data_IF_815919664615
#
_entry.id   IF_815919664615
#
_cell.length_a   1.000
_cell.length_b   1.000
_cell.length_c   1.000
_cell.angle_alpha   90.00
_cell.angle_beta   90.00
_cell.angle_gamma   90.00
#
_symmetry.space_group_name_H-M   'P 1'
#
loop_
_entity.id
_entity.type
_entity.pdbx_description
1 polymer ?
#
# COMPACT_ATOMS: atom_id res chain seq x y z
N UNK A 1 0.59 -4.86 -4.85
CA UNK A 1 -0.04 -3.75 -4.34
C UNK A 1 0.34 -2.64 -3.55
N UNK A 2 -0.24 -1.28 -3.07
CA UNK A 2 0.24 -0.41 -2.47
C UNK A 2 0.04 -0.74 -0.66
N UNK A 3 0.96 -1.71 -0.33
CA UNK A 3 1.37 -1.90 0.78
C UNK A 3 2.94 -1.76 1.44
N UNK A 4 3.22 -0.96 2.07
CA UNK A 4 4.15 -0.58 3.11
C UNK A 4 5.77 -0.11 1.95
N UNK A 5 5.37 0.78 1.40
CA UNK A 5 6.39 1.31 0.63
C UNK A 5 8.06 1.92 1.97
N UNK A 6 8.80 1.44 0.99
CA UNK A 6 10.01 1.32 1.49
C UNK A 6 10.15 2.77 2.27
N UNK A 7 10.08 3.82 2.09
CA UNK A 7 9.85 5.35 2.18
C UNK A 7 8.96 5.34 3.61
N UNK A 8 8.18 4.35 3.95
CA UNK A 8 7.39 4.29 5.27
C UNK A 8 8.10 4.08 6.17
N UNK A 9 9.02 2.83 6.35
CA UNK A 9 9.33 2.09 7.24
C UNK A 9 10.92 2.71 7.57
N UNK A 10 11.22 2.46 9.03
CA UNK A 10 12.51 3.02 9.62
C UNK A 10 13.72 2.25 9.06
N UNK A 11 13.79 2.62 8.06
CA UNK A 11 15.59 1.62 7.86
C UNK A 11 16.39 2.69 7.35
N UNK A 12 17.73 1.95 7.16
CA UNK A 12 18.66 3.40 6.86
C UNK A 12 18.65 3.65 5.15
N UNK A 13 19.12 5.19 4.51
CA UNK A 13 18.35 5.76 3.17
C UNK A 13 18.76 4.35 2.17
N UNK A 14 20.00 3.83 2.35
CA UNK A 14 20.58 2.72 1.57
C UNK A 14 19.80 1.58 1.68
N UNK A 15 19.26 1.42 2.30
CA UNK A 15 17.89 -0.22 2.11
C UNK A 15 16.55 0.50 1.81
N UNK A 16 16.39 1.69 2.08
CA UNK A 16 15.04 2.33 1.41
C UNK A 16 15.20 2.48 -0.11
N UNK A 17 16.59 2.67 -0.77
CA UNK A 17 16.05 3.28 -2.43
C UNK A 17 16.51 1.44 -2.50
N UNK A 18 17.45 0.64 -1.96
CA UNK A 18 17.47 -0.82 -2.92
C UNK A 18 16.42 -1.20 -2.88
N UNK A 19 15.78 -1.40 -1.58
CA UNK A 19 14.17 -2.04 -1.46
C UNK A 19 13.10 -1.23 -2.71
N UNK A 20 13.28 0.39 -2.86
CA UNK A 20 12.54 0.59 -3.59
C UNK A 20 12.58 0.41 -5.06
N UNK A 21 14.08 0.55 -5.61
CA UNK A 21 14.37 0.23 -6.84
C UNK A 21 13.97 -1.35 -7.33
N UNK A 22 14.11 -2.00 -6.59
CA UNK A 22 13.75 -3.64 -6.45
C UNK A 22 11.90 -3.52 -6.34
N UNK A 23 11.52 -3.02 -5.70
CA UNK A 23 9.70 -2.89 -6.24
C UNK A 23 9.69 -1.88 -6.67
N UNK A 24 10.55 -0.99 -7.74
CA UNK A 24 9.71 -0.86 -8.94
C UNK A 24 9.87 -1.32 -10.30
N UNK A 25 11.64 -1.91 -10.54
CA UNK A 25 11.26 -3.50 -11.63
C UNK A 25 10.59 -4.58 -11.42
N UNK A 26 10.00 -4.63 -9.97
CA UNK A 26 9.00 -6.19 -9.82
C UNK A 26 8.02 -5.70 -10.69
N UNK A 27 7.47 -3.91 -10.15
CA UNK A 27 6.39 -3.49 -10.53
C UNK A 27 6.46 -3.65 -12.46
N UNK A 28 7.50 -2.90 -13.16
CA UNK A 28 7.26 -2.92 -14.57
C UNK A 28 7.33 -4.49 -14.64
N UNK A 29 7.81 -5.42 -14.28
CA UNK A 29 7.52 -6.97 -14.64
C UNK A 29 6.79 -7.45 -15.04
N UNK A 30 6.45 -7.84 -13.89
CA UNK A 30 4.59 -7.84 -14.07
C UNK A 30 3.80 -7.51 -14.95
N UNK A 31 4.27 -5.56 -15.42
CA UNK A 31 2.90 -5.15 -16.16
C UNK A 31 3.32 -5.54 -17.16
N UNK A 32 4.45 -5.51 -17.60
CA UNK A 32 4.90 -6.60 -19.00
C UNK A 32 4.50 -7.99 -19.43
N UNK A 33 4.20 -8.63 -18.35
CA UNK A 33 3.95 -10.17 -18.28
C UNK A 33 2.46 -9.93 -18.83
N UNK A 34 1.64 -8.84 -17.74
CA UNK A 34 0.34 -8.89 -18.25
C UNK A 34 -0.05 -8.21 -19.61
N UNK A 35 0.72 -7.09 -20.10
CA UNK A 35 0.56 -7.23 -21.46
C UNK A 35 0.63 -8.02 -22.30
N UNK A 36 1.47 -8.91 -22.19
CA UNK A 36 1.87 -10.06 -23.34
C UNK A 36 1.37 -11.02 -22.89
N UNK A 37 0.97 -11.65 -21.55
CA UNK A 37 -0.24 -12.43 -21.46
C UNK A 37 -1.70 -12.36 -22.33
N UNK A 38 -1.95 -10.80 -22.12
CA UNK A 38 -3.60 -10.68 -22.50
C UNK A 38 -3.18 -10.00 -24.31
N UNK A 39 -2.13 -10.02 -24.55
CA UNK A 39 -1.83 -9.64 -26.16
C UNK A 39 -2.71 -8.37 -26.47
N UNK A 40 -2.50 -7.59 -25.46
CA UNK A 40 -2.89 -6.21 -26.06
C UNK A 40 -2.47 -5.37 -26.55
N UNK A 41 -4.09 -4.96 -27.76
CA UNK A 41 -3.71 -4.16 -28.40
C UNK A 41 -3.18 -2.85 -28.39
N UNK A 42 -3.98 -2.47 -27.20
CA UNK A 42 -3.23 -1.10 -26.48
C UNK A 42 -3.32 -1.23 -25.18
N UNK A 43 -1.93 -0.09 -24.63
CA UNK A 43 -2.00 -0.19 -23.45
C UNK A 43 -2.04 1.17 -23.26
N UNK A 44 -2.90 1.19 -21.60
CA UNK A 44 -3.23 2.72 -21.06
C UNK A 44 -2.46 2.50 -19.84
N UNK A 45 -1.59 3.63 -19.54
CA UNK A 45 -0.92 3.56 -18.45
C UNK A 45 -1.31 4.11 -17.24
N UNK A 46 -2.61 4.01 -16.66
CA UNK A 46 -3.23 4.61 -16.07
C UNK A 46 -2.84 3.90 -14.38
N UNK A 47 -1.82 4.39 -13.98
CA UNK A 47 -1.75 4.26 -12.59
C UNK A 47 -1.40 6.31 -12.27
N UNK A 48 -2.48 6.55 -11.63
CA UNK A 48 -2.48 7.59 -11.21
C UNK A 48 -1.11 8.04 -10.63
N UNK A 49 -0.29 8.85 -10.69
CA UNK A 49 1.17 9.33 -10.38
C UNK A 49 0.54 10.03 -9.12
N UNK A 50 0.91 9.40 -7.94
CA UNK A 50 0.48 10.07 -6.46
C UNK A 50 0.61 12.00 -6.68
N UNK A 51 -0.56 12.46 -6.62
CA UNK A 51 0.22 13.49 -6.67
C UNK A 51 0.27 14.39 -5.55
N UNK A 52 1.04 14.22 -4.56
CA UNK A 52 1.31 14.77 -3.46
C UNK A 52 1.79 16.49 -3.24
N UNK A 53 0.87 17.04 -2.64
CA UNK A 53 0.64 18.53 -2.79
C UNK A 53 0.73 19.34 -1.58
N UNK A 54 0.77 18.14 -0.40
CA UNK A 54 1.16 18.33 1.35
C UNK A 54 2.41 18.47 1.71
N UNK A 55 2.73 19.58 1.51
CA UNK A 55 3.95 20.15 1.96
C UNK A 55 5.18 18.82 2.84
N UNK A 56 4.35 18.37 3.82
CA UNK A 56 5.15 16.83 4.78
C UNK A 56 5.33 15.18 3.44
N UNK A 57 4.14 15.85 2.26
CA UNK A 57 4.70 14.41 1.61
C UNK A 57 5.30 14.61 0.18
N UNK A 58 5.74 16.62 -0.21
CA UNK A 58 6.26 16.50 -0.96
C UNK A 58 7.40 15.58 -1.84
N UNK A 59 8.09 15.27 -1.46
CA UNK A 59 9.08 14.77 -0.94
C UNK A 59 9.13 13.39 -2.19
N UNK A 60 8.09 12.82 -2.05
CA UNK A 60 7.50 11.24 -2.88
C UNK A 60 6.87 11.52 -4.28
N UNK A 61 7.01 12.86 -4.62
CA UNK A 61 6.73 12.75 -6.30
C UNK A 61 8.08 12.40 -6.82
N UNK A 62 7.56 11.65 -8.00
CA UNK A 62 8.64 11.87 -9.33
C UNK A 62 9.45 12.91 -10.01
N UNK A 63 9.47 13.99 -9.41
CA UNK A 63 10.42 14.89 -10.03
C UNK A 63 11.58 15.08 -9.35
N UNK A 64 12.29 14.44 -8.81
CA UNK A 64 13.75 14.81 -7.50
C UNK A 64 14.91 14.01 -8.07
N UNK A 65 14.90 12.72 -8.95
CA UNK A 65 15.61 11.89 -9.77
C UNK A 65 16.21 10.45 -8.89
N UNK A 66 14.87 10.51 -7.66
CA UNK A 66 15.34 9.32 -6.52
C UNK A 66 14.75 7.86 -7.36
N UNK A 67 15.74 6.97 -7.77
CA UNK A 67 15.55 6.10 -8.14
C UNK A 67 15.16 5.01 -7.46
N UNK A 68 15.29 5.08 -6.10
CA UNK A 68 14.21 4.14 -4.89
C UNK A 68 12.93 4.91 -5.51
N UNK A 69 12.60 6.06 -5.61
CA UNK A 69 11.01 6.52 -5.96
C UNK A 69 9.88 4.81 -6.72
N UNK A 70 8.84 4.65 -5.90
CA UNK A 70 8.20 3.23 -6.63
C UNK A 70 7.34 3.99 -7.75
N UNK A 71 6.77 5.39 -7.43
CA UNK A 71 5.24 5.87 -8.20
C UNK A 71 6.03 6.87 -9.53
N UNK A 72 6.43 5.73 -10.56
CA UNK A 72 6.86 6.49 -11.65
C UNK A 72 5.20 6.95 -12.44
N UNK A 73 5.68 7.92 -12.74
CA UNK A 73 4.76 8.13 -13.85
C UNK A 73 4.23 7.87 -15.05
N UNK A 74 3.79 8.31 -16.33
CA UNK A 74 2.80 7.71 -17.23
C UNK A 74 4.79 8.06 -18.35
N UNK A 75 5.30 8.91 -18.28
CA UNK A 75 6.43 9.34 -18.87
C UNK A 75 7.89 8.23 -18.94
N UNK A 76 7.79 7.73 -17.28
CA UNK A 76 8.60 6.83 -17.07
C UNK A 76 8.38 5.67 -17.40
N UNK A 77 6.87 5.29 -17.38
CA UNK A 77 6.69 3.79 -17.88
C UNK A 77 6.59 3.57 -19.43
N UNK A 78 6.37 4.76 -20.43
CA UNK A 78 6.83 4.86 -21.64
C UNK A 78 8.31 4.43 -22.19
N UNK A 79 9.06 5.40 -21.06
CA UNK A 79 10.61 5.13 -21.21
C UNK A 79 11.21 3.60 -20.80
N UNK A 80 10.72 2.85 -19.96
CA UNK A 80 11.03 1.45 -19.30
C UNK A 80 10.17 0.25 -20.69
N UNK A 81 8.91 0.66 -20.53
CA UNK A 81 8.35 -0.13 -21.87
C UNK A 81 8.76 0.13 -23.26
N UNK A 82 9.38 1.12 -23.72
CA UNK A 82 10.23 1.38 -24.70
C UNK A 82 11.48 0.17 -24.97
N UNK A 83 11.84 0.14 -23.85
CA UNK A 83 13.21 -0.59 -23.83
C UNK A 83 12.78 -1.93 -24.05
N UNK A 84 11.97 -2.46 -23.95
CA UNK A 84 11.29 -4.06 -23.71
C UNK A 84 10.90 -4.34 -25.52
N UNK A 85 10.28 -3.41 -25.80
CA UNK A 85 10.21 -3.14 -27.38
C UNK A 85 8.41 -2.85 -27.41
N UNK A 86 8.04 -2.05 -26.50
CA UNK A 86 6.42 -1.67 -26.13
C UNK A 86 6.05 -0.30 -26.88
N UNK A 87 5.32 -0.56 -27.89
CA UNK A 87 5.24 0.86 -28.90
C UNK A 87 3.70 1.11 -28.83
N UNK A 88 3.26 0.24 -28.29
CA UNK A 88 1.41 0.49 -28.39
C UNK A 88 0.57 1.27 -27.08
N UNK A 89 1.19 1.80 -26.41
CA UNK A 89 0.67 2.40 -25.20
C UNK A 89 -0.03 3.91 -25.54
N UNK A 90 -0.95 4.46 -24.72
CA UNK A 90 -1.63 5.31 -24.86
C UNK A 90 -1.53 6.22 -23.77
N UNK A 91 -0.78 7.60 -23.46
CA UNK A 91 -0.99 8.59 -22.16
C UNK A 91 -2.16 8.86 -22.73
N UNK A 92 -3.18 9.22 -20.84
CA UNK A 92 -3.95 10.36 -21.11
C UNK A 92 -3.92 10.91 -19.78
N UNK A 93 -3.61 12.28 -20.24
CA UNK A 93 -3.68 13.46 -19.85
C UNK A 93 -5.07 13.94 -19.54
N UNK A 94 -5.24 14.54 -18.25
CA UNK A 94 -6.79 15.55 -17.79
C UNK A 94 -7.26 15.67 -18.83
N UNK A 95 -8.54 15.95 -19.43
CA UNK A 95 -8.84 16.64 -21.31
C UNK A 95 -8.38 15.49 -21.99
N UNK A 96 -7.78 14.82 -22.17
CA UNK A 96 -7.56 13.90 -23.58
C UNK A 96 -8.77 12.80 -23.60
N UNK A 97 -8.75 12.64 -25.13
CA UNK A 97 -10.20 12.14 -25.39
C UNK A 97 -9.18 11.20 -26.24
N UNK A 98 -9.67 9.90 -26.28
CA UNK A 98 -9.66 8.79 -26.79
C UNK A 98 -10.71 7.99 -27.50
N UNK A 99 -11.12 8.12 -28.98
CA UNK A 99 -11.67 6.82 -29.52
C UNK A 99 -11.25 5.63 -30.10
N UNK A 100 -11.31 4.79 -29.92
CA UNK A 100 -11.56 3.05 -29.62
C UNK A 100 -12.39 2.92 -31.14
N UNK A 101 -12.66 2.30 -32.25
CA UNK A 101 -12.84 2.02 -32.93
C UNK A 101 -12.29 0.08 -32.94
N UNK A 102 -12.87 -1.04 -34.10
CA UNK A 102 -12.50 -2.12 -34.06
C UNK A 102 -11.13 -2.46 -34.15
N UNK A 103 -10.74 -1.50 -35.34
CA UNK A 103 -9.49 -1.45 -35.61
C UNK A 103 -8.57 -0.43 -35.60
N UNK A 104 -8.54 0.68 -35.34
CA UNK A 104 -7.91 1.64 -34.77
C UNK A 104 -8.01 2.41 -33.51
N UNK A 105 -7.25 3.17 -32.71
CA UNK A 105 -7.23 3.92 -31.78
C UNK A 105 -7.01 5.32 -32.41
N UNK A 106 -7.31 6.29 -31.80
CA UNK A 106 -7.00 7.91 -32.15
C UNK A 106 -7.31 8.47 -31.09
N UNK A 107 -6.17 9.32 -29.99
CA UNK A 107 -6.31 10.16 -29.47
C UNK A 107 -5.73 11.57 -29.51
N UNK A 108 -6.60 12.77 -29.11
CA UNK A 108 -6.13 14.03 -29.06
C UNK A 108 -6.14 14.33 -27.50
N UNK A 109 -5.04 15.41 -27.47
CA UNK A 109 -4.88 15.91 -26.49
C UNK A 109 -5.20 17.44 -26.61
N UNK A 110 -5.04 17.66 -24.73
CA UNK A 110 -5.38 19.05 -24.80
C UNK A 110 -4.11 20.21 -24.87
N UNK A 111 -3.50 19.11 -24.48
CA UNK A 111 -1.73 20.09 -24.60
C UNK A 111 -0.87 18.92 -25.16
N UNK A 112 0.23 19.01 -25.37
CA UNK A 112 1.45 18.24 -26.03
C UNK A 112 1.56 17.43 -24.72
N UNK A 113 2.18 16.14 -25.16
CA UNK A 113 2.21 15.25 -24.14
C UNK A 113 3.77 15.35 -23.57
N UNK A 114 4.91 15.26 -24.54
CA UNK A 114 6.27 15.55 -24.23
C UNK A 114 6.20 16.74 -23.02
N UNK A 115 5.63 17.97 -24.01
CA UNK A 115 5.66 19.28 -23.25
C UNK A 115 5.21 19.15 -22.06
N UNK A 116 3.99 18.35 -21.87
CA UNK A 116 3.61 18.60 -20.23
C UNK A 116 4.10 17.53 -19.67
N UNK A 117 5.10 16.72 -19.57
CA UNK A 117 6.24 16.20 -18.78
C UNK A 117 7.28 16.76 -18.32
N UNK A 118 7.81 17.39 -19.55
CA UNK A 118 9.39 18.16 -19.31
C UNK A 118 9.04 19.86 -18.45
N UNK A 119 7.39 19.41 -17.96
CA UNK A 119 7.06 20.91 -17.55
C UNK A 119 6.17 20.44 -15.75
N UNK A 120 6.42 19.15 -15.81
CA UNK A 120 5.50 18.46 -14.76
C UNK A 120 5.72 18.93 -13.33
N UNK A 121 6.84 19.40 -13.21
CA UNK A 121 7.41 20.36 -12.02
C UNK A 121 6.41 21.51 -11.76
N UNK A 122 7.17 22.06 -12.46
CA UNK A 122 5.90 23.81 -12.70
C UNK A 122 4.80 23.22 -12.50
N UNK A 123 4.44 22.72 -12.95
CA UNK A 123 2.52 22.08 -13.17
C UNK A 123 2.25 21.47 -11.69
N UNK A 124 2.98 20.81 -10.79
CA UNK A 124 2.49 20.30 -10.45
C UNK A 124 3.00 21.49 -8.76
N UNK A 125 4.02 22.17 -8.82
CA UNK A 125 4.17 23.47 -7.71
C UNK A 125 2.89 24.42 -7.92
N UNK A 126 2.01 24.54 -8.99
CA UNK A 126 1.18 25.53 -9.28
C UNK A 126 -0.05 24.88 -8.77
N UNK A 127 -0.19 23.47 -9.16
CA UNK A 127 -1.19 23.00 -7.99
C UNK A 127 -1.28 22.83 -7.07
N UNK A 128 0.40 22.83 -5.78
CA UNK A 128 -0.16 22.67 -4.72
C UNK A 128 -0.02 24.14 -4.83
N UNK A 129 0.21 25.12 -4.61
CA UNK A 129 -0.29 26.54 -4.45
C UNK A 129 -1.84 26.79 -4.27
N UNK A 130 -2.53 26.61 -5.47
CA UNK A 130 -3.96 26.48 -5.86
C UNK A 130 -4.67 25.60 -4.88
N UNK A 131 -4.10 24.38 -4.27
CA UNK A 131 -4.36 23.71 -3.39
C UNK A 131 -4.24 23.60 -1.96
N UNK A 132 -3.07 24.26 -1.60
CA UNK A 132 -2.81 24.91 -0.34
C UNK A 132 -3.95 25.24 0.71
N UNK A 133 -4.87 25.84 0.03
CA UNK A 133 -5.70 26.75 1.26
C UNK A 133 -6.79 25.66 1.32
N UNK A 134 -6.70 24.54 0.25
CA UNK A 134 -7.75 23.65 0.80
C UNK A 134 -6.93 22.44 1.93
N UNK A 135 -6.08 22.08 1.22
CA UNK A 135 -5.12 21.15 2.55
C UNK A 135 -5.40 21.67 3.67
N UNK A 136 -4.77 23.06 4.05
CA UNK A 136 -5.06 23.40 5.21
C UNK A 136 -6.40 23.65 6.34
N UNK A 137 -7.37 24.01 5.41
CA UNK A 137 -8.85 23.87 5.31
C UNK A 137 -8.87 22.07 6.56
N UNK A 138 -8.62 21.49 5.34
CA UNK A 138 -9.23 20.25 5.66
C UNK A 138 -8.22 19.61 7.03
N UNK A 139 -7.04 19.76 7.13
CA UNK A 139 -6.08 19.26 8.10
C UNK A 139 -6.10 19.84 9.33
N UNK A 140 -7.10 21.44 9.45
CA UNK A 140 -7.74 21.53 10.63
C UNK A 140 -9.00 20.99 10.87
N UNK A 141 -9.70 20.45 10.07
CA UNK A 141 -10.80 19.68 10.70
C UNK A 141 -10.38 18.60 11.44
N UNK A 142 -9.33 18.02 11.52
CA UNK A 142 -8.76 16.71 11.81
C UNK A 142 -8.51 16.62 13.43
N UNK A 143 -8.36 17.50 14.53
CA UNK A 143 -8.26 17.71 15.90
C UNK A 143 -9.52 17.46 16.32
N UNK A 144 -9.18 15.98 17.23
CA UNK A 144 -10.37 16.45 17.86
C UNK A 144 -10.11 16.24 19.36
N UNK A 145 -9.30 17.47 20.00
CA UNK A 145 -8.59 16.79 21.31
C UNK A 145 -9.83 16.93 22.48
N UNK A 146 -10.70 16.73 22.47
CA UNK A 146 -12.07 16.43 23.13
C UNK A 146 -11.98 14.26 23.15
N UNK A 147 -11.59 13.60 22.34
CA UNK A 147 -11.37 12.56 22.36
C UNK A 147 -10.40 11.71 23.02
N UNK A 148 -10.74 10.98 24.01
CA UNK A 148 -10.35 10.07 24.89
C UNK A 148 -9.83 8.87 24.04
N UNK A 149 -8.54 9.30 23.31
CA UNK A 149 -8.00 8.10 22.14
C UNK A 149 -7.31 6.98 22.83
N UNK A 150 -7.05 6.36 23.64
CA UNK A 150 -7.18 5.49 24.32
C UNK A 150 -8.59 4.77 24.72
N UNK A 151 -9.32 5.28 25.28
CA UNK A 151 -10.34 4.77 25.96
C UNK A 151 -11.56 5.09 24.27
N UNK A 152 -11.40 5.43 23.69
CA UNK A 152 -12.01 4.85 22.65
C UNK A 152 -11.54 3.77 22.02
N UNK A 153 -10.32 3.76 21.71
CA UNK A 153 -9.84 2.61 21.06
C UNK A 153 -9.79 1.31 22.07
N UNK A 154 -9.72 1.11 23.14
CA UNK A 154 -10.43 0.37 23.99
C UNK A 154 -11.71 -0.35 23.79
N UNK A 155 -12.60 0.55 23.82
CA UNK A 155 -14.30 0.40 23.53
C UNK A 155 -14.50 -0.58 22.15
N UNK A 156 -13.52 0.04 21.14
CA UNK A 156 -13.92 -0.43 20.06
C UNK A 156 -12.86 -1.86 19.04
N UNK A 157 -11.95 -1.20 19.80
CA UNK A 157 -11.05 -2.86 19.10
C UNK A 157 -11.01 -3.82 20.40
N UNK A 158 -10.99 -3.72 21.68
CA UNK A 158 -11.22 -4.76 22.39
C UNK A 158 -11.92 -5.92 21.67
N UNK A 159 -13.30 -5.68 21.49
CA UNK A 159 -14.71 -6.76 21.37
C UNK A 159 -14.43 -7.58 20.02
N UNK A 160 -13.46 -6.36 19.17
CA UNK A 160 -12.74 -7.25 17.86
C UNK A 160 -11.55 -8.18 17.73
N UNK A 161 -10.51 -7.55 19.10
CA UNK A 161 -9.41 -9.16 19.67
C UNK A 161 -10.60 -10.20 20.24
N UNK A 162 -11.73 -9.82 20.78
CA UNK A 162 -11.97 -10.70 21.25
C UNK A 162 -12.92 -12.04 20.45
N UNK A 163 -13.36 -11.33 19.30
CA UNK A 163 -13.64 -12.27 17.94
C UNK A 163 -13.24 -12.87 17.20
N UNK A 164 -12.03 -12.02 16.56
CA UNK A 164 -10.95 -12.44 15.91
C UNK A 164 -9.90 -13.45 16.25
N UNK A 165 -9.69 -14.46 15.54
CA UNK A 165 -9.21 -15.64 15.83
C UNK A 165 -8.43 -16.16 14.88
N UNK A 166 -8.44 -16.06 13.97
CA UNK A 166 -7.51 -16.67 12.92
C UNK A 166 -6.47 -15.33 12.86
N UNK A 167 -6.96 -13.87 12.39
CA UNK A 167 -6.12 -12.73 12.41
C UNK A 167 -5.14 -12.49 13.98
N UNK A 168 -6.40 -12.02 14.71
CA UNK A 168 -5.38 -12.24 16.19
C UNK A 168 -4.06 -13.14 16.31
N UNK A 169 -4.14 -13.83 15.86
CA UNK A 169 -3.34 -15.65 16.42
C UNK A 169 -2.23 -14.88 15.14
N UNK A 170 -2.31 -14.59 13.95
CA UNK A 170 -1.70 -14.80 12.76
C UNK A 170 -0.84 -13.48 13.10
N UNK A 171 -1.31 -12.12 13.65
CA UNK A 171 -0.49 -10.78 14.09
C UNK A 171 0.37 -11.63 15.05
N UNK A 172 -0.14 -12.22 16.51
CA UNK A 172 0.91 -12.78 16.98
C UNK A 172 1.62 -12.69 18.15
N UNK A 173 1.57 -10.92 18.37
CA UNK A 173 2.12 -9.98 19.52
C UNK A 173 1.34 -8.76 19.38
N UNK A 174 2.42 -7.91 20.52
CA UNK A 174 1.82 -6.45 20.72
C UNK A 174 2.45 -5.67 19.28
N UNK A 175 1.08 -4.60 18.95
CA UNK A 175 1.25 -3.49 18.13
C UNK A 175 1.38 -2.10 18.87
N UNK A 176 2.46 -1.65 18.36
CA UNK A 176 2.86 -0.26 19.29
C UNK A 176 2.25 0.70 18.56
N UNK A 177 1.46 2.22 19.07
CA UNK A 177 1.02 3.43 18.37
C UNK A 177 2.17 4.86 19.03
N UNK A 178 2.99 5.05 17.88
CA UNK A 178 3.37 6.56 19.08
C UNK A 178 2.90 7.68 18.40
N UNK A 179 1.96 8.30 19.25
CA UNK A 179 0.81 9.32 18.47
C UNK A 179 1.82 10.34 18.75
N UNK A 180 2.24 11.28 17.56
CA UNK A 180 2.61 12.64 17.69
C UNK A 180 1.58 14.01 17.67
N UNK A 181 2.28 14.63 18.06
CA UNK A 181 1.71 16.40 18.16
C UNK A 181 1.58 16.70 16.67
N UNK A 182 2.34 16.13 15.62
CA UNK A 182 2.18 16.58 14.10
C UNK A 182 0.93 15.98 13.62
N UNK A 183 1.20 15.99 12.57
CA UNK A 183 0.27 15.19 11.36
C UNK A 183 0.52 13.85 11.11
N UNK A 184 1.86 13.81 11.14
CA UNK A 184 2.62 12.53 10.43
C UNK A 184 4.00 11.81 11.56
N UNK A 185 4.55 11.56 11.22
CA UNK A 185 5.59 10.63 12.20
C UNK A 185 7.06 11.81 12.51
N UNK A 186 6.92 13.05 12.23
CA UNK A 186 7.78 14.06 12.64
C UNK A 186 8.32 14.51 13.83
N UNK A 187 6.58 14.71 14.06
CA UNK A 187 6.42 15.34 16.00
C UNK A 187 6.91 14.47 16.92
N UNK A 188 6.67 14.89 17.80
CA UNK A 188 7.10 14.14 19.53
C UNK A 188 6.12 13.36 19.95
N UNK A 189 6.12 12.73 20.13
CA UNK A 189 5.82 11.63 20.59
C UNK A 189 5.07 12.01 22.25
N UNK A 190 3.79 11.99 22.20
CA UNK A 190 2.76 12.86 23.20
C UNK A 190 1.89 11.22 23.60
N UNK A 191 1.59 10.51 22.93
CA UNK A 191 1.10 9.28 23.49
C UNK A 191 1.77 7.83 22.86
N UNK A 192 2.16 6.73 23.80
CA UNK A 192 2.12 5.16 23.00
C UNK A 192 1.25 4.29 23.67
N UNK A 193 0.36 3.74 22.69
CA UNK A 193 -0.75 2.75 23.13
C UNK A 193 -0.17 1.71 22.65
N UNK A 194 -0.33 0.37 23.36
CA UNK A 194 -0.43 -1.15 22.55
C UNK A 194 -1.39 -1.50 22.57
N UNK A 195 -1.73 -2.19 20.99
CA UNK A 195 -3.09 -3.41 20.48
C UNK A 195 -1.66 -4.56 20.73
N UNK A 196 -2.93 -5.17 22.18
CA UNK A 196 -2.04 -6.67 22.78
C UNK A 196 -2.98 -7.57 22.07
N UNK A 197 -2.69 -8.23 21.37
CA UNK A 197 -3.37 -9.57 20.34
C UNK A 197 -3.36 -10.56 20.88
N UNK A 198 -2.14 -10.86 21.90
CA UNK A 198 -2.59 -11.76 22.29
C UNK A 198 -3.31 -12.01 24.38
N UNK A 199 -2.89 -10.54 24.98
CA UNK A 199 -3.42 -9.96 25.57
C UNK A 199 -5.27 -9.67 25.57
N UNK A 200 -5.71 -9.73 24.45
CA UNK A 200 -6.73 -8.94 23.60
C UNK A 200 -7.50 -7.57 24.53
N UNK A 201 -6.78 -6.55 24.44
CA UNK A 201 -6.28 -5.04 25.43
C UNK A 201 -5.40 -4.08 24.62
N UNK A 202 -6.54 -3.15 24.84
CA UNK A 202 -5.59 -1.98 24.64
C UNK A 202 -5.32 -1.01 25.34
N UNK A 203 -3.97 -1.01 25.59
CA UNK A 203 -3.37 -0.40 26.92
C UNK A 203 -2.40 0.38 26.90
N UNK A 204 -1.76 1.61 27.60
CA UNK A 204 -0.53 2.09 27.67
C UNK A 204 0.40 1.18 27.32
N UNK A 205 1.43 1.96 26.53
CA UNK A 205 2.81 1.34 26.74
C UNK A 205 3.56 1.93 27.90
N UNK A 206 4.41 0.05 28.36
CA UNK A 206 4.62 0.05 29.68
C UNK A 206 6.12 -0.57 29.34
N UNK A 207 6.92 0.23 28.15
CA UNK A 207 8.34 -0.16 27.81
C UNK A 207 8.30 -1.64 27.10
N UNK A 208 7.45 -2.51 26.76
CA UNK A 208 8.04 -3.94 26.44
C UNK A 208 8.55 -3.78 25.14
N UNK A 209 9.63 -5.11 24.53
CA UNK A 209 10.03 -5.31 23.70
C UNK A 209 8.45 -5.17 22.84
N UNK A 210 7.92 -4.61 21.64
CA UNK A 210 7.08 -4.74 20.59
C UNK A 210 7.60 -5.18 19.01
N UNK A 211 7.39 -6.24 18.30
CA UNK A 211 7.17 -6.36 17.48
C UNK A 211 7.35 -5.81 16.36
N UNK A 212 6.24 -4.89 16.34
CA UNK A 212 5.38 -4.22 15.45
C UNK A 212 5.13 -3.02 15.65
N UNK A 213 5.81 -1.60 15.17
CA UNK A 213 5.58 0.33 16.10
C UNK A 213 4.66 0.80 14.19
N UNK A 214 4.28 1.42 15.51
CA UNK A 214 3.70 2.53 14.01
C UNK A 214 3.87 3.82 14.83
N UNK A 215 4.18 5.12 13.82
CA UNK A 215 4.06 6.44 14.78
C UNK A 215 3.57 7.01 13.21
N UNK A 216 2.66 7.92 13.97
CA UNK A 216 1.84 8.77 13.20
C UNK A 216 1.16 9.69 14.08
N UNK A 217 0.19 10.98 13.36
CA UNK A 217 0.16 12.29 14.49
C UNK A 217 -1.39 11.77 15.03
N UNK A 218 -1.29 11.86 16.40
CA UNK A 218 -2.55 12.14 17.32
C UNK A 218 -4.05 12.56 16.74
N UNK A 219 -3.87 13.65 15.84
CA UNK A 219 -4.84 14.40 14.94
C UNK A 219 -5.37 13.28 14.13
N UNK A 220 -4.78 12.35 13.53
CA UNK A 220 -5.03 11.57 12.41
C UNK A 220 -5.64 10.38 13.46
N UNK A 221 -5.59 9.93 14.53
CA UNK A 221 -6.19 9.39 15.03
C UNK A 221 -7.57 9.18 15.69
N UNK A 222 -7.13 10.96 15.93
CA UNK A 222 -8.48 11.14 16.82
C UNK A 222 -9.23 11.45 15.59
N UNK A 223 -8.93 12.02 14.49
CA UNK A 223 -10.30 12.00 13.31
C UNK A 223 -10.76 10.78 12.63
N UNK A 224 -9.69 9.70 12.56
CA UNK A 224 -10.68 8.23 12.16
C UNK A 224 -11.51 8.01 13.47
N UNK A 225 -11.02 8.32 14.38
CA UNK A 225 -11.81 7.20 15.63
C UNK A 225 -13.58 8.69 15.92
N UNK A 226 -13.42 10.14 15.38
CA UNK A 226 -14.39 11.00 15.42
C UNK A 226 -15.31 10.47 14.09
N UNK A 227 -14.98 10.09 12.66
CA UNK A 227 -15.68 9.80 11.57
C UNK A 227 -15.80 8.20 11.43
N UNK A 228 -15.55 7.41 12.51
CA UNK A 228 -16.58 6.27 12.74
C UNK A 228 -15.36 5.32 11.42
N UNK A 229 -14.14 5.54 11.27
CA UNK A 229 -13.35 4.96 10.02
C UNK A 229 -13.01 3.11 10.33
N UNK A 230 -13.43 2.66 9.86
CA UNK A 230 -13.26 0.92 9.82
C UNK A 230 -12.25 0.96 9.82
N UNK A 231 -11.23 1.22 8.56
CA UNK A 231 -10.45 0.59 7.16
C UNK A 231 -9.25 1.90 7.17
N UNK A 232 -8.91 1.36 8.48
CA UNK A 232 -7.27 2.66 8.58
C UNK A 232 -6.45 1.88 7.55
N UNK A 233 -5.94 0.96 6.92
CA UNK A 233 -5.33 0.48 6.00
C UNK A 233 -5.67 1.61 4.57
N UNK A 234 -6.93 2.14 3.89
CA UNK A 234 -7.32 3.06 3.44
C UNK A 234 -7.29 4.32 3.85
N UNK A 235 -7.62 4.50 5.05
CA UNK A 235 -7.62 5.92 5.30
C UNK A 235 -6.30 6.70 6.16
N UNK A 236 -5.64 5.53 6.87
CA UNK A 236 -4.24 6.04 7.31
C UNK A 236 -2.95 5.53 6.38
N UNK A 237 -3.37 4.17 6.42
CA UNK A 237 -1.75 3.33 5.79
C UNK A 237 -1.55 3.92 4.55
N UNK A 238 -3.01 3.88 3.47
CA UNK A 238 -2.61 4.84 2.09
C UNK A 238 -2.18 5.96 2.24
N UNK A 239 -2.13 6.68 3.70
CA UNK A 239 -1.92 8.09 3.65
C UNK A 239 -0.43 8.76 3.21
N UNK A 240 0.54 7.77 3.75
CA UNK A 240 2.12 8.02 3.78
C UNK A 240 2.11 8.91 5.03
N UNK A 241 1.07 9.16 5.81
CA UNK A 241 1.65 9.93 6.97
C UNK A 241 2.16 9.22 8.15
N UNK A 242 2.91 8.62 7.93
CA UNK A 242 3.43 7.57 9.55
C UNK A 242 4.77 6.58 8.99
N UNK A 243 5.54 6.61 10.32
CA UNK A 243 6.22 5.91 9.98
C UNK A 243 5.67 4.32 10.32
N UNK A 244 7.04 3.22 10.09
CA UNK A 244 6.22 1.85 10.61
C UNK A 244 8.34 1.05 11.11
N UNK A 245 8.29 -0.01 12.22
CA UNK A 245 9.33 -0.18 11.99
C UNK A 245 8.48 -2.00 12.59
N UNK A 246 9.39 -3.31 11.85
CA UNK A 246 9.13 -4.53 12.21
C UNK A 246 10.33 -5.20 13.11
N UNK A 247 10.42 -6.03 13.74
CA UNK A 247 11.32 -7.34 13.78
C UNK A 247 10.66 -8.52 13.11
N UNK A 248 11.57 -9.02 11.79
CA UNK A 248 11.43 -9.88 11.04
C UNK A 248 10.62 -9.88 9.67
N UNK A 249 10.09 -10.76 8.87
CA UNK A 249 9.32 -10.65 7.96
C UNK A 249 8.18 -9.92 7.78
N UNK A 250 7.57 -9.33 6.68
CA UNK A 250 6.15 -8.47 6.13
C UNK A 250 5.06 -9.73 7.06
N UNK A 251 4.02 -9.28 7.96
CA UNK A 251 3.00 -10.12 8.50
C UNK A 251 2.03 -8.93 7.75
N UNK A 252 1.17 -9.56 6.90
CA UNK A 252 -0.08 -9.32 6.54
C UNK A 252 -1.44 -9.47 7.39
N UNK A 253 -1.12 -10.01 8.46
CA UNK A 253 -2.68 -9.92 9.22
C UNK A 253 -2.61 -8.95 10.37
N UNK A 254 -1.33 -7.97 10.57
CA UNK A 254 -1.55 -7.04 11.31
C UNK A 254 -2.38 -5.92 10.41
N UNK A 255 -1.76 -5.79 8.46
CA UNK A 255 -3.08 -5.19 7.55
C UNK A 255 -4.17 -5.35 7.83
N UNK A 256 -4.29 -6.85 7.56
CA UNK A 256 -5.90 -7.39 7.61
C UNK A 256 -7.09 -6.81 9.16
N UNK A 257 -6.40 -7.12 9.98
CA UNK A 257 -6.96 -6.57 11.42
C UNK A 257 -7.27 -4.67 10.93
N UNK A 258 -6.32 -3.86 11.21
CA UNK A 258 -6.47 -3.25 10.78
C UNK A 258 -7.47 -2.23 9.45
N UNK A 259 -7.78 -3.40 8.67
CA UNK A 259 -8.43 -2.81 7.56
C UNK A 259 -10.14 -3.27 7.93
N UNK A 260 -10.09 -3.81 9.22
CA UNK A 260 -11.49 -4.57 9.42
C UNK A 260 -11.77 -3.68 10.77
N UNK A 261 -11.68 -2.76 11.32
CA UNK A 261 -11.91 -2.56 12.37
C UNK A 261 -13.71 -2.25 12.41
N UNK A 262 -14.13 -3.18 12.07
CA UNK A 262 -16.07 -3.14 12.32
C UNK A 262 -16.51 -4.88 12.27
N UNK A 263 -17.81 -5.02 13.19
CA UNK A 263 -17.64 -6.53 13.60
C UNK A 263 -17.80 -7.48 11.98
N UNK A 264 -18.61 -6.25 11.33
CA UNK A 264 -19.08 -7.64 9.38
C UNK A 264 -17.96 -7.82 8.78
N UNK A 265 -16.51 -6.47 9.01
CA UNK A 265 -15.89 -6.58 8.42
C UNK A 265 -14.95 -7.73 8.20
N UNK A 266 -14.93 -7.89 10.00
CA UNK A 266 -13.70 -8.96 11.22
C UNK A 266 -14.81 -9.85 10.51
N UNK A 267 -15.79 -10.42 10.62
CA UNK A 267 -16.56 -11.14 10.54
C UNK A 267 -16.51 -11.87 9.14
N UNK A 268 -16.43 -11.08 8.06
CA UNK A 268 -16.10 -11.30 6.71
C UNK A 268 -14.48 -11.64 6.86
N UNK A 269 -13.67 -10.96 6.91
CA UNK A 269 -12.24 -11.38 6.82
C UNK A 269 -11.76 -12.81 7.17
N UNK A 270 -12.14 -13.50 8.74
CA UNK A 270 -12.18 -14.15 9.32
C UNK A 270 -12.97 -15.10 8.83
N UNK A 271 -14.37 -15.10 8.35
CA UNK A 271 -14.48 -16.38 7.03
C UNK A 271 -14.00 -16.82 5.89
N UNK A 272 -13.25 -15.58 5.62
CA UNK A 272 -12.55 -15.79 4.42
C UNK A 272 -11.22 -16.75 4.62
N UNK A 273 -10.56 -16.08 6.09
CA UNK A 273 -9.51 -16.99 6.41
C UNK A 273 -9.77 -18.50 6.92
N UNK A 274 -10.71 -18.65 7.23
CA UNK A 274 -11.22 -20.18 8.06
C UNK A 274 -11.36 -20.78 6.70
N UNK A 275 -12.14 -20.31 5.75
CA UNK A 275 -12.52 -20.67 4.15
C UNK A 275 -11.08 -21.20 3.35
N UNK A 276 -10.50 -20.08 3.54
CA UNK A 276 -9.33 -20.40 2.37
C UNK A 276 -8.27 -21.68 3.60
N UNK A 277 -7.77 -21.51 5.06
CA UNK A 277 -7.61 -22.60 5.43
C UNK A 277 -8.00 -24.28 5.26
N UNK A 278 -9.36 -24.02 5.12
CA UNK A 278 -9.78 -25.42 5.04
C UNK A 278 -9.41 -25.53 3.89
N UNK A 279 -9.97 -25.24 2.48
CA UNK A 279 -9.64 -25.31 1.32
C UNK A 279 -8.56 -25.83 0.56
N UNK A 280 -7.13 -24.82 1.06
CA UNK A 280 -5.98 -25.04 0.50
C UNK A 280 -4.68 -26.56 1.23
N UNK A 281 -5.50 -26.85 2.22
CA UNK A 281 -4.94 -28.10 2.60
C UNK A 281 -4.96 -29.36 1.64
N UNK A 282 -6.00 -29.59 0.53
CA UNK A 282 -6.68 -30.67 -0.06
C UNK A 282 -6.14 -30.60 -1.76
N UNK A 283 -5.74 -29.66 -2.10
CA UNK A 283 -5.30 -29.71 -3.59
C UNK A 283 -4.02 -29.01 -3.87
N UNK A 284 -3.39 -30.95 -4.80
CA UNK A 284 -2.28 -30.45 -5.41
C UNK A 284 -1.92 -29.96 -6.60
N UNK A 285 -1.50 -29.94 -7.53
CA UNK A 285 -1.04 -29.16 -9.03
C UNK A 285 0.39 -29.98 -9.60
N UNK A 286 0.38 -30.07 -10.53
CA UNK A 286 1.66 -30.80 -11.47
C UNK A 286 2.17 -29.62 -11.98
N UNK A 287 3.76 -29.15 -11.70
CA UNK A 287 4.43 -27.96 -12.73
C UNK A 287 6.15 -28.91 -13.00
N UNK A 288 6.07 -29.25 -14.32
CA UNK A 288 6.78 -29.66 -15.16
C UNK A 288 6.70 -31.25 -14.52
N UNK A 289 7.82 -31.79 -13.79
CA UNK A 289 7.86 -33.45 -13.33
C UNK A 289 7.41 -33.56 -11.42
N UNK A 290 6.92 -32.28 -11.02
CA UNK A 290 6.59 -32.00 -9.63
C UNK A 290 5.49 -32.32 -10.02
N UNK A 291 4.91 -32.95 -8.64
CA UNK A 291 3.08 -33.02 -7.95
C UNK A 291 4.23 -31.75 -6.52
N UNK A 292 2.81 -30.78 -6.53
CA UNK A 292 3.13 -29.56 -5.25
C UNK A 292 1.99 -29.33 -5.01
N UNK A 293 2.05 -28.72 -3.59
CA UNK A 293 0.61 -28.35 -3.37
C UNK A 293 -0.12 -27.09 -4.39
N UNK A 294 -0.77 -26.78 -4.64
CA UNK A 294 -1.62 -26.17 -5.77
C UNK A 294 -1.37 -24.66 -4.94
N UNK A 295 -1.02 -24.69 -3.86
CA UNK A 295 -1.36 -22.90 -3.54
C UNK A 295 0.25 -22.70 -2.85
N UNK A 296 0.63 -21.31 -3.06
CA UNK A 296 2.08 -21.29 -2.41
C UNK A 296 1.98 -21.04 -0.96
N UNK A 297 3.10 -21.91 -0.36
CA UNK A 297 3.01 -21.33 1.07
C UNK A 297 2.94 -20.26 1.60
N UNK A 298 3.76 -19.13 0.51
CA UNK A 298 3.65 -18.00 1.40
C UNK A 298 2.42 -17.14 1.35
N UNK A 299 1.54 -17.09 0.40
CA UNK A 299 0.42 -16.06 0.20
C UNK A 299 -0.84 -16.84 -0.68
N UNK A 300 -0.14 -18.25 -0.84
CA UNK A 300 -1.67 -19.58 -1.25
C UNK A 300 -2.25 -18.61 -2.91
N UNK A 301 -1.27 -18.00 -2.84
CA UNK A 301 -1.04 -17.88 -5.04
C UNK A 301 -1.42 -19.29 -5.50
N UNK A 302 -2.08 -19.31 -6.75
CA UNK A 302 -2.78 -20.21 -7.47
C UNK A 302 -1.47 -20.67 -8.32
N UNK A 303 -0.49 -21.68 -7.83
CA UNK A 303 0.78 -21.92 -8.95
C UNK A 303 0.89 -22.59 -10.09
N UNK A 304 -0.49 -23.09 -10.19
CA UNK A 304 -0.89 -23.59 -11.59
C UNK A 304 -0.72 -22.56 -12.65
N UNK A 305 -1.20 -21.37 -11.76
CA UNK A 305 -1.18 -20.23 -12.88
C UNK A 305 0.09 -19.25 -12.52
N UNK A 306 0.61 -19.25 -11.35
CA UNK A 306 2.00 -18.21 -11.38
C UNK A 306 3.07 -18.79 -11.04
N UNK A 307 3.42 -20.28 -10.45
CA UNK A 307 4.28 -20.84 -10.63
C UNK A 307 4.85 -21.24 -11.92
N UNK A 308 6.47 -20.52 -11.65
CA UNK A 308 7.70 -20.99 -12.83
C UNK A 308 8.38 -21.82 -12.02
N UNK A 309 8.83 -22.80 -12.90
CA UNK A 309 9.95 -23.62 -12.41
C UNK A 309 11.25 -23.81 -13.60
N UNK A 310 12.02 -23.25 -12.57
CA UNK A 310 13.55 -22.95 -13.28
C UNK A 310 14.82 -24.34 -12.70
N UNK A 311 14.97 -25.29 -13.21
CA UNK A 311 15.61 -26.08 -13.29
C UNK A 311 14.56 -26.93 -11.77
N UNK A 312 15.21 -26.69 -10.46
CA UNK A 312 14.95 -27.33 -9.68
C UNK A 312 14.60 -26.20 -8.51
N UNK A 313 14.14 -24.88 -9.09
CA UNK A 313 13.46 -23.94 -8.33
C UNK A 313 12.17 -23.38 -8.82
N UNK A 314 11.23 -23.50 -8.06
CA UNK A 314 9.99 -23.29 -8.25
C UNK A 314 9.56 -22.09 -7.63
N UNK A 315 9.37 -20.70 -8.48
CA UNK A 315 9.27 -19.42 -8.09
C UNK A 315 7.48 -18.65 -8.30
N UNK A 316 6.72 -18.66 -7.31
CA UNK A 316 5.68 -18.03 -6.80
C UNK A 316 5.70 -16.47 -7.66
N UNK A 317 5.57 -16.49 -8.87
CA UNK A 317 5.64 -15.18 -9.68
C UNK A 317 4.95 -13.99 -9.49
N UNK A 318 3.72 -14.10 -8.68
CA UNK A 318 2.86 -13.19 -8.19
C UNK A 318 3.59 -12.34 -7.45
N UNK A 319 4.24 -13.03 -6.19
CA UNK A 319 5.13 -12.29 -5.22
C UNK A 319 6.65 -12.90 -5.29
N UNK A 320 7.08 -13.02 -6.09
CA UNK A 320 8.66 -13.47 -6.06
C UNK A 320 9.06 -14.05 -5.49
N UNK A 321 8.67 -15.22 -4.87
CA UNK A 321 8.54 -16.06 -3.76
C UNK A 321 9.00 -17.08 -4.07
#
# INVERSE_FOLDING_TARGET
GAIWYPMVYELPQAAKTAFGKQKRDRQFDRTWRYIDDLKADHVFPIAGPPCFLDDELWQFNDIHGDEGNIFPDQSVFLSEYAKVGGTNAVVLLPGSVTTLAAESIETTHPTDVDEFFANKKAHLEEMRERKAPIIAAEKASWRHPEIDVLGELKKRIEPLLEESLLMANGVGGPVRFDLTDSFGSGGEVVESIVVDFPGKQVRPYGDEKVRYRFKTGRALIEHLIFIDEGDWVNSLFLSCRFSAARIGQYNEFVYAFFKCLSEERLQYAEGWYDEHERSVDAEDTTIGDWNVQRRCPHLKADLSRFGVLDGNTLTCQLHGW
#
